data_IF_018215365749
#
_entry.id   IF_018215365749
#
_cell.length_a   1.000
_cell.length_b   1.000
_cell.length_c   1.000
_cell.angle_alpha   90.00
_cell.angle_beta   90.00
_cell.angle_gamma   90.00
#
_symmetry.space_group_name_H-M   'P 1'
#
loop_
_entity.id
_entity.type
_entity.pdbx_description
1 polymer ?
#
# COMPACT_ATOMS: atom_id res chain seq x y z
N UNK A 1 -11.58 0.20 -3.05
CA UNK A 1 -10.50 0.64 -2.35
C UNK A 1 -11.50 0.10 -0.85
N UNK A 2 -10.74 -0.18 -0.06
CA UNK A 2 -11.04 -0.76 1.55
C UNK A 2 -10.59 0.27 2.70
N UNK A 3 -11.20 0.65 3.38
CA UNK A 3 -11.24 0.89 4.91
C UNK A 3 -10.33 0.02 5.63
N UNK A 4 -8.87 0.11 5.12
CA UNK A 4 -8.68 -1.05 6.05
C UNK A 4 -7.90 -0.47 7.88
N UNK A 5 -8.25 0.35 8.69
CA UNK A 5 -7.74 1.47 9.60
C UNK A 5 -8.13 0.26 10.92
N UNK A 6 -9.07 -0.43 10.70
CA UNK A 6 -9.50 -1.65 12.00
C UNK A 6 -8.62 -2.11 11.80
N UNK A 7 -7.66 -2.86 10.83
CA UNK A 7 -7.22 -4.22 10.98
C UNK A 7 -5.29 -3.58 11.10
N UNK A 8 -5.12 -2.38 10.85
CA UNK A 8 -3.76 -1.17 11.60
C UNK A 8 -3.47 -1.01 12.97
N UNK A 9 -2.89 -1.97 13.51
CA UNK A 9 -2.06 -1.94 14.72
C UNK A 9 -0.88 -1.13 14.62
N UNK A 10 -0.81 -0.59 15.91
CA UNK A 10 0.06 0.52 16.97
C UNK A 10 1.60 0.01 16.18
N UNK A 11 1.93 -0.92 15.63
CA UNK A 11 3.45 -1.23 14.90
C UNK A 11 3.70 -1.09 13.67
N UNK A 12 2.56 -0.59 12.36
CA UNK A 12 2.22 0.10 11.04
C UNK A 12 1.15 1.48 11.23
N UNK A 13 1.18 1.52 12.98
CA UNK A 13 -0.15 2.90 12.49
C UNK A 13 0.76 4.45 12.84
N UNK A 14 0.17 4.84 11.31
CA UNK A 14 1.17 5.94 10.77
C UNK A 14 0.22 6.82 10.68
N UNK A 15 -1.11 6.90 10.79
CA UNK A 15 -2.34 8.26 11.16
C UNK A 15 -3.72 7.27 11.30
N UNK A 16 -4.52 8.70 11.88
CA UNK A 16 -6.09 7.58 12.57
C UNK A 16 -6.44 6.74 11.36
N UNK A 17 -6.37 6.97 9.74
CA UNK A 17 -7.41 6.57 8.71
C UNK A 17 -6.29 5.88 7.90
N UNK A 18 -6.72 4.55 7.50
CA UNK A 18 -5.80 3.66 6.32
C UNK A 18 -6.71 3.40 5.30
N UNK A 19 -6.72 3.58 4.33
CA UNK A 19 -7.41 3.15 2.94
C UNK A 19 -6.40 2.28 1.67
N UNK A 20 -6.93 1.10 1.70
CA UNK A 20 -5.80 0.06 1.02
C UNK A 20 -6.95 -0.44 -0.53
N UNK A 21 -5.92 -0.42 -1.46
CA UNK A 21 -6.46 -0.96 -2.91
C UNK A 21 -5.48 -1.87 -3.01
N UNK A 22 -5.77 -2.94 -4.13
CA UNK A 22 -5.28 -4.33 -4.08
C UNK A 22 -4.74 -3.82 -6.51
N UNK A 23 -3.58 -4.26 -6.49
CA UNK A 23 -3.04 -4.08 -7.79
C UNK A 23 -3.32 -5.71 -7.78
N UNK A 24 -3.53 -6.36 -8.79
CA UNK A 24 -3.41 -7.66 -9.47
C UNK A 24 -1.83 -7.80 -10.15
N UNK A 25 -0.96 -8.69 -9.89
CA UNK A 25 -0.27 -9.20 -10.67
C UNK A 25 0.81 -8.20 -10.85
N UNK A 26 0.51 -6.92 -10.27
CA UNK A 26 1.67 -5.73 -10.61
C UNK A 26 2.97 -5.67 -9.57
N UNK A 27 3.65 -6.76 -9.33
CA UNK A 27 4.82 -6.38 -8.45
C UNK A 27 5.76 -6.04 -9.75
N UNK A 28 6.03 -6.41 -10.51
CA UNK A 28 6.83 -6.34 -11.92
C UNK A 28 6.63 -4.48 -12.00
N UNK A 29 5.70 -4.33 -12.17
CA UNK A 29 5.21 -2.77 -12.28
C UNK A 29 5.68 -1.85 -11.37
N UNK A 30 5.44 -2.48 -9.98
CA UNK A 30 6.29 -1.34 -9.32
C UNK A 30 7.17 -1.48 -9.22
N UNK A 31 8.26 -2.42 -9.14
CA UNK A 31 9.56 -2.47 -9.27
C UNK A 31 9.83 -1.34 -10.78
N UNK A 32 9.43 -1.47 -11.70
CA UNK A 32 9.86 -0.82 -12.61
C UNK A 32 9.58 0.67 -12.28
N UNK A 33 8.58 1.50 -12.16
CA UNK A 33 8.34 2.51 -11.53
C UNK A 33 9.36 3.20 -10.26
N UNK A 34 9.65 1.96 -9.17
CA UNK A 34 10.22 2.08 -8.23
C UNK A 34 9.24 2.79 -6.95
N UNK A 35 9.42 1.50 -5.47
CA UNK A 35 8.62 1.53 -5.11
C UNK A 35 8.27 2.97 -4.19
N UNK A 36 9.69 3.81 -3.81
CA UNK A 36 9.70 4.86 -3.49
C UNK A 36 8.51 6.35 -4.19
N UNK A 37 8.83 5.95 -5.69
CA UNK A 37 8.13 6.83 -6.41
C UNK A 37 6.73 6.46 -6.18
N UNK A 38 5.95 5.44 -6.06
CA UNK A 38 4.52 4.98 -5.72
C UNK A 38 4.09 5.49 -4.42
N UNK A 39 4.97 5.54 -3.59
CA UNK A 39 4.90 5.79 -1.93
C UNK A 39 4.68 7.32 -2.34
N UNK A 40 5.28 8.14 -2.80
CA UNK A 40 5.82 9.54 -3.51
C UNK A 40 4.52 10.12 -3.60
N UNK A 41 3.82 9.49 -4.89
CA UNK A 41 2.86 9.79 -5.64
C UNK A 41 1.33 9.69 -4.67
N UNK A 42 1.30 8.88 -3.54
CA UNK A 42 0.30 8.93 -2.77
C UNK A 42 0.31 10.41 -2.25
N UNK A 43 1.28 10.47 -1.36
CA UNK A 43 1.97 11.38 -0.67
C UNK A 43 2.01 12.65 -0.87
N UNK A 44 2.06 12.74 -2.62
CA UNK A 44 1.59 13.90 -3.51
C UNK A 44 0.29 14.37 -3.23
N UNK A 45 -0.48 12.90 -3.65
CA UNK A 45 -2.25 13.56 -3.44
C UNK A 45 -2.41 13.97 -1.99
N UNK A 46 -1.89 14.03 -1.44
CA UNK A 46 -2.12 14.54 0.45
C UNK A 46 -2.01 13.80 1.34
N UNK A 47 -1.76 11.91 1.22
CA UNK A 47 -1.55 10.88 1.97
C UNK A 47 -0.70 11.31 3.14
N UNK A 48 -0.96 11.51 4.65
CA UNK A 48 0.04 12.07 5.36
C UNK A 48 1.65 10.82 5.18
N UNK A 49 1.23 9.30 4.76
CA UNK A 49 2.36 8.29 4.79
C UNK A 49 1.25 7.26 3.83
N UNK A 50 2.24 6.72 2.95
CA UNK A 50 1.97 5.50 2.12
C UNK A 50 2.95 4.51 2.66
N UNK A 51 1.94 3.09 2.85
CA UNK A 51 2.98 1.71 2.45
C UNK A 51 2.38 1.00 1.63
N UNK A 52 3.68 0.56 1.13
CA UNK A 52 3.01 -0.86 -0.18
C UNK A 52 3.51 -2.13 0.23
N UNK A 53 2.56 -3.15 -0.03
CA UNK A 53 3.03 -4.70 0.18
C UNK A 53 2.66 -5.37 -0.59
N UNK A 54 3.75 -6.41 -1.14
CA UNK A 54 4.22 -7.05 -1.97
C UNK A 54 3.54 -8.30 -1.25
N UNK A 55 2.84 -9.22 -2.17
CA UNK A 55 2.11 -10.60 -1.64
C UNK A 55 3.05 -11.78 -2.73
N UNK A 56 4.06 -11.87 -1.92
CA UNK A 56 5.24 -12.74 -2.98
C UNK A 56 4.57 -14.79 -2.70
N UNK A 57 4.98 -15.41 -3.33
CA UNK A 57 5.21 -16.91 -3.48
C UNK A 57 5.23 -17.71 -1.86
N UNK A 58 5.85 -17.04 -1.30
CA UNK A 58 6.69 -17.29 0.49
C UNK A 58 6.55 -16.15 1.56
N UNK A 59 6.12 -14.90 0.88
CA UNK A 59 6.39 -14.29 1.42
C UNK A 59 5.20 -13.08 1.32
N UNK A 60 4.83 -11.99 2.59
CA UNK A 60 3.67 -10.88 2.40
C UNK A 60 5.08 -9.83 3.23
N UNK A 61 5.24 -8.67 2.50
CA UNK A 61 6.72 -8.00 2.65
C UNK A 61 6.22 -6.44 2.36
N UNK A 62 7.22 -5.88 3.17
CA UNK A 62 6.95 -4.25 2.65
C UNK A 62 8.23 -4.18 2.16
N UNK A 63 8.15 -3.69 0.92
CA UNK A 63 9.52 -3.40 -0.04
C UNK A 63 10.07 -2.20 0.49
N UNK A 64 11.22 -1.83 0.04
CA UNK A 64 12.23 -2.79 -0.52
C UNK A 64 12.82 -3.93 -0.06
N UNK A 65 12.40 -3.67 1.66
CA UNK A 65 13.40 -4.60 2.51
C UNK A 65 12.52 -5.74 2.96
N UNK A 66 13.32 -7.36 2.15
CA UNK A 66 11.98 -8.27 2.77
C UNK A 66 12.54 -8.52 4.34
N UNK A 67 12.71 -8.06 4.75
CA UNK A 67 13.14 -8.27 6.50
C UNK A 67 11.86 -7.67 6.77
N UNK A 68 11.11 -6.55 6.24
CA UNK A 68 10.27 -6.00 6.68
C UNK A 68 8.99 -6.83 6.62
N UNK A 69 8.71 -8.28 6.83
CA UNK A 69 7.69 -9.19 6.43
C UNK A 69 6.93 -9.19 7.53
N UNK A 70 6.09 -10.36 7.03
CA UNK A 70 4.83 -10.79 7.95
C UNK A 70 5.39 -11.53 9.64
N UNK A 71 6.57 -11.72 9.39
CA UNK A 71 6.91 -12.10 11.06
C UNK A 71 7.13 -11.27 11.72
N UNK A 72 7.71 -10.06 11.12
CA UNK A 72 7.97 -8.71 11.59
C UNK A 72 7.14 -8.40 11.87
N UNK A 73 5.96 -7.92 11.33
CA UNK A 73 4.78 -7.42 11.00
C UNK A 73 3.74 -8.08 10.64
N UNK A 74 3.32 -9.35 11.90
CA UNK A 74 1.81 -9.92 11.47
C UNK A 74 0.37 -9.41 11.10
N UNK A 75 0.82 -8.25 11.16
CA UNK A 75 -0.69 -7.71 10.45
C UNK A 75 -0.81 -7.46 8.82
N UNK A 76 0.51 -7.57 8.59
CA UNK A 76 0.25 -7.74 7.11
C UNK A 76 0.05 -9.14 6.19
N UNK A 77 -0.35 -9.86 7.06
CA UNK A 77 -1.20 -11.03 6.51
C UNK A 77 -2.65 -10.71 7.23
N UNK A 78 -3.10 -10.33 7.81
CA UNK A 78 -4.86 -9.89 7.88
C UNK A 78 -5.13 -9.02 6.77
N UNK A 79 -3.87 -7.88 6.74
CA UNK A 79 -4.38 -7.02 5.55
C UNK A 79 -4.94 -7.81 4.32
N UNK A 80 -3.52 -8.80 3.96
CA UNK A 80 -3.64 -9.36 2.63
C UNK A 80 -4.82 -10.17 2.99
N UNK A 81 -5.02 -10.80 3.38
CA UNK A 81 -6.71 -11.98 3.79
C UNK A 81 -7.63 -10.97 3.60
N UNK A 82 -7.52 -9.97 4.13
CA UNK A 82 -9.19 -8.97 4.00
C UNK A 82 -9.21 -8.39 2.75
N UNK A 83 -8.00 -8.36 2.21
CA UNK A 83 -8.27 -7.90 0.39
C UNK A 83 -8.06 -8.79 -0.52
N UNK A 84 -8.41 -10.17 -0.08
CA UNK A 84 -8.17 -11.22 -0.90
C UNK A 84 -7.34 -11.38 -2.02
N UNK A 85 -5.80 -11.08 -1.82
CA UNK A 85 -4.26 -10.76 -2.16
C UNK A 85 -3.80 -12.27 -2.61
N UNK A 86 -3.48 -12.43 -4.10
CA UNK A 86 -2.86 -13.49 -4.53
C UNK A 86 -1.69 -13.30 -4.83
N UNK A 87 -0.63 -14.42 -4.99
CA UNK A 87 0.44 -14.27 -5.76
C UNK A 87 0.70 -13.46 -6.72
N UNK A 88 1.88 -12.20 -6.40
CA UNK A 88 1.70 -11.47 -7.50
C UNK A 88 1.57 -10.36 -7.50
N UNK A 89 0.29 -10.28 -6.29
CA UNK A 89 -0.08 -8.76 -6.46
C UNK A 89 0.30 -7.88 -4.98
N UNK A 90 0.26 -6.52 -5.10
CA UNK A 90 0.62 -5.65 -5.02
C UNK A 90 -0.70 -4.87 -3.71
N UNK A 91 -0.27 -4.38 -2.76
CA UNK A 91 -1.73 -3.99 -1.71
C UNK A 91 -0.83 -2.41 -1.29
N UNK A 92 -1.48 -1.53 -2.05
CA UNK A 92 -1.09 -0.04 -1.76
C UNK A 92 -2.06 0.54 -0.40
N UNK A 93 -1.69 0.75 0.90
CA UNK A 93 -2.04 1.81 1.90
C UNK A 93 -2.02 3.14 2.05
N UNK A 94 -2.81 3.56 1.68
CA UNK A 94 -2.96 5.34 1.78
C UNK A 94 -3.13 6.04 3.58
N UNK A 95 -2.51 6.35 4.03
CA UNK A 95 -2.72 7.01 5.38
C UNK A 95 -2.75 8.34 5.41
N UNK A 96 -3.73 8.93 6.00
CA UNK A 96 -4.34 10.57 6.60
C UNK A 96 -4.97 10.68 8.20
N UNK A 97 -5.09 11.21 8.65
CA UNK A 97 -5.52 12.03 9.73
C UNK A 97 -7.25 12.04 9.46
N UNK A 98 -7.38 12.80 8.36
CA UNK A 98 -8.94 12.93 7.60
C UNK A 98 -9.14 11.85 6.65
N UNK A 99 -10.39 11.21 6.76
CA UNK A 99 -11.11 9.70 5.58
C UNK A 99 -10.90 10.12 4.83
N UNK A 100 -11.87 11.58 4.08
CA UNK A 100 -11.80 11.51 2.45
C UNK A 100 -9.96 12.01 1.74
N UNK A 101 -9.34 12.34 2.73
CA UNK A 101 -7.94 12.28 2.12
C UNK A 101 -7.38 11.11 1.78
N UNK A 102 -7.26 10.12 2.70
CA UNK A 102 -6.82 8.82 2.80
C UNK A 102 -7.34 7.56 1.88
N UNK A 103 -8.99 7.95 1.32
CA UNK A 103 -9.29 7.46 0.32
C UNK A 103 -9.19 8.02 -1.02
N UNK A 104 -9.01 9.89 -0.99
CA UNK A 104 -8.88 10.59 -2.33
C UNK A 104 -7.47 10.10 -2.93
N UNK A 105 -6.46 10.06 -1.91
CA UNK A 105 -4.92 10.59 -2.71
C UNK A 105 -4.60 8.89 -2.51
N UNK A 106 -5.15 7.88 -2.49
CA UNK A 106 -4.95 6.55 -2.92
C UNK A 106 -5.54 6.31 -4.42
N UNK A 107 -7.08 6.92 -4.41
CA UNK A 107 -7.57 6.77 -5.81
C UNK A 107 -6.89 7.42 -6.75
N UNK A 108 -6.60 8.72 -6.35
CA UNK A 108 -5.59 9.66 -7.43
C UNK A 108 -4.34 8.98 -7.84
N UNK A 109 -3.48 8.86 -7.01
CA UNK A 109 -2.24 8.12 -6.69
C UNK A 109 -2.19 6.92 -7.59
N UNK A 110 -3.97 5.70 -7.60
CA UNK A 110 -3.68 4.88 -8.64
C UNK A 110 -3.82 5.07 -9.62
N UNK A 111 -4.64 5.99 -10.07
CA UNK A 111 -4.83 6.48 -11.37
C UNK A 111 -3.25 6.67 -12.12
N UNK A 112 -2.81 7.58 -11.24
CA UNK A 112 -1.35 8.05 -12.16
C UNK A 112 -0.37 6.66 -11.77
N UNK A 113 -0.69 5.44 -10.61
CA UNK A 113 0.69 4.35 -10.88
C UNK A 113 0.34 3.39 -12.13
N UNK A 114 -1.43 3.17 -12.34
CA UNK A 114 -1.75 2.34 -13.84
C UNK A 114 -1.43 3.00 -14.82
N UNK A 115 -1.77 3.91 -14.69
CA UNK A 115 -1.32 5.08 -16.30
C UNK A 115 0.10 4.84 -16.64
N UNK A 116 0.97 5.13 -15.46
CA UNK A 116 2.62 5.21 -15.59
C UNK A 116 2.86 6.85 -15.36
N UNK A 117 1.41 7.56 -15.08
CA UNK A 117 2.01 9.14 -15.33
C UNK A 117 3.13 9.47 -13.65
N UNK A 118 3.97 8.72 -13.15
CA UNK A 118 4.70 9.32 -12.56
C UNK A 118 5.26 10.69 -12.34
N UNK A 119 4.50 11.49 -11.15
CA UNK A 119 5.01 12.40 -10.52
C UNK A 119 6.48 13.00 -9.96
N UNK A 120 7.48 13.04 -10.65
CA UNK A 120 9.11 13.05 -9.76
C UNK A 120 9.01 14.32 -8.85
#
# INVERSE_FOLDING_TARGET
MNNVSHLINESIKLANYAYAALLSGYINNINSIGVTNVRDTLIHYGAKAALIIFVNEDHIYMPPDKELNEKAYPVLVDIARYMEALYGDVILVSYSDNIAIAESSLYNGLIDIVLQNIII
#
